data_IF_852168545217
#
_entry.id   IF_852168545217
#
_cell.length_a   1.000
_cell.length_b   1.000
_cell.length_c   1.000
_cell.angle_alpha   90.00
_cell.angle_beta   90.00
_cell.angle_gamma   90.00
#
_symmetry.space_group_name_H-M   'P 1'
#
loop_
_entity.id
_entity.type
_entity.pdbx_description
1 polymer ?
#
# COMPACT_ATOMS: atom_id res chain seq x y z
N UNK A 1 -8.01 -59.09 -85.64
CA UNK A 1 -7.37 -58.49 -85.05
C UNK A 1 -7.12 -56.88 -84.52
N UNK A 2 -8.07 -55.95 -84.80
CA UNK A 2 -7.85 -54.47 -84.47
C UNK A 2 -8.61 -54.04 -83.52
N UNK A 3 -9.54 -54.76 -82.88
CA UNK A 3 -10.47 -53.63 -81.95
C UNK A 3 -10.03 -54.36 -80.61
N UNK A 4 -9.93 -55.79 -80.09
CA UNK A 4 -9.16 -55.45 -79.22
C UNK A 4 -8.24 -55.19 -78.01
N UNK A 5 -7.04 -54.48 -78.98
CA UNK A 5 -6.01 -54.17 -78.73
C UNK A 5 -6.20 -52.39 -78.33
N UNK A 6 -7.05 -51.59 -79.03
CA UNK A 6 -7.79 -50.63 -78.47
C UNK A 6 -8.46 -50.25 -77.28
N UNK A 7 -9.30 -51.61 -76.85
CA UNK A 7 -9.82 -51.61 -75.68
C UNK A 7 -9.17 -52.30 -74.23
N UNK A 8 -8.25 -52.92 -74.66
CA UNK A 8 -6.79 -53.02 -73.70
C UNK A 8 -6.23 -51.54 -73.39
N UNK A 9 -5.70 -50.89 -74.51
CA UNK A 9 -4.98 -49.83 -74.60
C UNK A 9 -5.29 -48.63 -73.75
N UNK A 10 -7.02 -48.41 -74.02
CA UNK A 10 -7.74 -47.23 -73.59
C UNK A 10 -7.69 -47.92 -71.73
N UNK A 11 -8.34 -48.89 -71.11
CA UNK A 11 -8.10 -49.31 -69.67
C UNK A 11 -7.15 -48.98 -69.31
N UNK A 12 -5.81 -49.47 -69.88
CA UNK A 12 -4.01 -49.60 -69.34
C UNK A 12 -3.98 -47.72 -69.26
N UNK A 13 -4.88 -47.21 -70.20
CA UNK A 13 -4.28 -45.89 -70.05
C UNK A 13 -4.91 -44.94 -68.55
N UNK A 14 -6.16 -45.15 -68.82
CA UNK A 14 -7.53 -45.21 -67.64
C UNK A 14 -6.28 -45.43 -66.05
N UNK A 15 -6.02 -46.50 -65.62
CA UNK A 15 -5.44 -47.14 -64.48
C UNK A 15 -3.84 -46.05 -64.80
N UNK A 16 -2.77 -45.84 -65.91
CA UNK A 16 -1.92 -45.63 -65.27
C UNK A 16 -2.43 -44.14 -65.24
N UNK A 17 -3.17 -43.32 -65.37
CA UNK A 17 -3.67 -42.33 -65.30
C UNK A 17 -3.92 -41.87 -63.90
N UNK A 18 -5.07 -42.67 -62.96
CA UNK A 18 -5.53 -43.22 -61.91
C UNK A 18 -4.26 -43.26 -61.24
N UNK A 19 -3.05 -43.74 -61.43
CA UNK A 19 -1.81 -44.41 -60.77
C UNK A 19 -1.17 -43.09 -60.73
N UNK A 20 -0.82 -42.22 -61.60
CA UNK A 20 -0.93 -40.89 -61.88
C UNK A 20 -1.39 -39.94 -60.93
N UNK A 21 -2.21 -39.67 -61.06
CA UNK A 21 -3.08 -38.97 -60.58
C UNK A 21 -2.97 -39.54 -58.98
N UNK A 22 -2.98 -40.91 -58.36
CA UNK A 22 -2.60 -40.85 -57.70
C UNK A 22 -1.06 -40.78 -56.44
N UNK A 23 -0.48 -41.12 -57.57
CA UNK A 23 1.43 -41.26 -57.18
C UNK A 23 1.33 -39.12 -57.23
N UNK A 24 0.73 -38.62 -58.40
CA UNK A 24 1.15 -36.90 -58.18
C UNK A 24 0.09 -36.38 -56.84
N UNK A 25 -1.03 -37.09 -56.75
CA UNK A 25 -1.11 -36.44 -55.32
C UNK A 25 -0.61 -37.03 -53.91
N UNK A 26 0.11 -38.17 -54.29
CA UNK A 26 0.82 -38.68 -53.16
C UNK A 26 1.85 -38.22 -52.93
N UNK A 27 2.48 -37.66 -53.93
CA UNK A 27 3.86 -36.69 -53.91
C UNK A 27 3.73 -35.36 -53.50
N UNK A 28 3.11 -34.40 -54.35
CA UNK A 28 2.45 -33.05 -53.41
C UNK A 28 2.14 -33.22 -52.72
N UNK A 29 1.12 -34.04 -52.02
CA UNK A 29 0.77 -33.69 -50.85
C UNK A 29 1.97 -34.99 -49.56
N UNK A 30 2.91 -34.27 -49.41
CA UNK A 30 3.82 -34.38 -48.36
C UNK A 30 3.40 -34.08 -47.04
N UNK A 31 2.58 -35.44 -46.73
CA UNK A 31 2.18 -35.23 -45.27
C UNK A 31 3.62 -34.43 -43.95
N UNK A 32 4.14 -33.63 -43.66
CA UNK A 32 4.64 -33.08 -43.09
C UNK A 32 4.98 -33.92 -41.23
N UNK A 33 4.19 -35.18 -41.21
CA UNK A 33 4.31 -35.98 -40.36
C UNK A 33 5.62 -35.60 -39.03
N UNK A 34 5.36 -34.64 -38.83
CA UNK A 34 6.21 -34.64 -36.91
C UNK A 34 5.90 -35.91 -36.24
N UNK A 35 7.12 -36.30 -35.84
CA UNK A 35 7.09 -37.74 -35.15
C UNK A 35 6.46 -37.49 -33.56
N UNK A 36 5.15 -36.59 -33.47
CA UNK A 36 4.75 -36.53 -32.23
C UNK A 36 3.19 -37.19 -32.22
N UNK A 37 2.73 -38.00 -33.16
CA UNK A 37 1.71 -38.92 -33.54
C UNK A 37 0.10 -38.11 -33.56
N UNK A 38 0.05 -36.84 -34.05
CA UNK A 38 -0.45 -36.43 -34.77
C UNK A 38 -1.30 -36.33 -36.39
N UNK A 39 -2.44 -36.47 -36.88
CA UNK A 39 -2.69 -35.79 -38.05
C UNK A 39 -2.93 -34.72 -38.16
N UNK A 40 -2.10 -34.40 -39.06
CA UNK A 40 -1.98 -32.84 -39.44
C UNK A 40 -2.70 -32.63 -40.99
N UNK A 41 -3.38 -32.26 -41.06
CA UNK A 41 -4.13 -31.43 -42.40
C UNK A 41 -3.60 -30.01 -42.49
N UNK A 42 -2.40 -30.27 -43.02
CA UNK A 42 -1.47 -29.21 -42.74
C UNK A 42 -0.07 -28.58 -44.31
N UNK A 43 0.05 -27.48 -44.71
CA UNK A 43 0.90 -27.46 -45.91
C UNK A 43 1.80 -26.76 -45.03
N UNK A 44 3.27 -27.33 -45.27
CA UNK A 44 4.81 -26.48 -43.78
C UNK A 44 3.81 -26.59 -42.89
N UNK A 45 3.36 -27.12 -42.14
CA UNK A 45 2.92 -27.47 -40.85
C UNK A 45 1.72 -26.10 -40.67
N UNK A 46 1.53 -25.48 -41.59
CA UNK A 46 0.15 -24.34 -41.46
C UNK A 46 -1.20 -24.91 -42.01
N UNK A 47 -1.95 -25.30 -40.73
CA UNK A 47 -3.37 -25.68 -41.25
C UNK A 47 -4.54 -26.00 -40.19
N UNK A 48 -5.04 -27.01 -40.34
CA UNK A 48 -5.58 -27.43 -39.26
C UNK A 48 -5.00 -28.85 -38.62
N UNK A 49 -4.92 -29.18 -37.56
CA UNK A 49 -4.02 -30.33 -36.74
C UNK A 49 -4.48 -31.10 -35.78
N UNK A 50 -5.15 -32.58 -35.38
CA UNK A 50 -5.27 -33.04 -34.40
C UNK A 50 -4.53 -34.11 -34.16
N UNK A 51 -4.38 -33.40 -32.91
CA UNK A 51 -3.20 -34.54 -32.14
C UNK A 51 -1.69 -33.61 -31.60
N UNK A 52 -0.86 -34.81 -31.98
CA UNK A 52 0.53 -34.00 -30.94
C UNK A 52 1.62 -33.74 -31.77
N UNK A 53 1.39 -32.08 -32.44
CA UNK A 53 2.56 -31.91 -33.40
C UNK A 53 3.52 -30.96 -32.49
N UNK A 54 4.74 -30.78 -32.99
CA UNK A 54 5.59 -30.01 -31.57
C UNK A 54 5.53 -29.05 -32.17
N UNK A 55 5.59 -28.32 -33.77
CA UNK A 55 5.65 -26.99 -34.02
C UNK A 55 4.53 -27.57 -35.22
N UNK A 56 3.83 -26.08 -35.11
CA UNK A 56 2.51 -26.02 -35.68
C UNK A 56 2.20 -24.39 -35.96
N UNK A 57 1.34 -24.04 -37.32
CA UNK A 57 0.48 -22.64 -37.02
C UNK A 57 -0.63 -23.05 -37.77
N UNK A 58 -1.39 -21.96 -37.00
CA UNK A 58 -3.36 -22.25 -37.83
C UNK A 58 -4.07 -23.01 -36.40
N UNK A 59 -4.35 -24.22 -36.66
CA UNK A 59 -5.81 -24.88 -35.51
C UNK A 59 -5.61 -25.69 -35.34
N UNK A 60 -5.06 -25.93 -34.00
CA UNK A 60 -4.49 -27.64 -33.05
C UNK A 60 -5.19 -27.63 -32.26
N UNK A 61 -6.18 -29.38 -32.43
CA UNK A 61 -6.67 -29.76 -31.17
C UNK A 61 -6.06 -31.17 -31.00
N UNK A 62 -5.88 -31.04 -29.25
CA UNK A 62 -5.12 -32.18 -29.09
C UNK A 62 -5.73 -32.58 -27.63
N UNK A 63 -6.06 -33.94 -27.72
CA UNK A 63 -6.37 -34.80 -26.09
C UNK A 63 -5.87 -34.32 -24.70
N UNK A 64 -4.52 -34.60 -25.72
CA UNK A 64 -3.28 -33.83 -24.08
C UNK A 64 -1.50 -33.59 -24.62
N UNK A 65 -1.43 -32.37 -24.55
CA UNK A 65 0.25 -31.78 -24.94
C UNK A 65 1.26 -32.75 -24.49
N UNK A 66 2.16 -32.88 -25.10
CA UNK A 66 3.11 -33.87 -25.14
C UNK A 66 4.33 -33.15 -25.97
N UNK A 67 5.82 -33.14 -25.36
CA UNK A 67 7.09 -32.14 -26.19
C UNK A 67 6.64 -31.28 -27.15
N UNK A 68 5.19 -30.64 -27.17
CA UNK A 68 5.27 -29.34 -27.84
C UNK A 68 5.88 -27.91 -28.05
N UNK A 69 6.83 -27.66 -29.02
CA UNK A 69 8.14 -26.82 -29.15
C UNK A 69 7.46 -25.36 -29.57
N UNK A 70 6.08 -25.10 -30.08
CA UNK A 70 6.37 -24.08 -30.85
C UNK A 70 4.56 -24.17 -31.37
N UNK A 71 3.43 -23.46 -31.48
CA UNK A 71 2.47 -23.15 -31.58
C UNK A 71 1.89 -21.86 -32.15
N UNK A 72 1.77 -21.45 -33.29
CA UNK A 72 1.26 -19.83 -33.91
C UNK A 72 -0.44 -20.09 -34.26
N UNK A 73 -1.03 -19.64 -33.48
CA UNK A 73 -2.49 -19.86 -33.80
C UNK A 73 -3.60 -20.53 -32.50
N UNK A 74 -4.76 -20.91 -33.13
CA UNK A 74 -5.43 -21.09 -32.29
C UNK A 74 -5.07 -23.07 -31.51
N UNK A 75 -4.61 -23.09 -30.01
CA UNK A 75 -4.23 -24.39 -28.94
C UNK A 75 -5.26 -24.83 -28.21
N UNK A 76 -6.21 -25.69 -28.64
CA UNK A 76 -6.95 -26.43 -28.04
C UNK A 76 -6.76 -27.64 -27.41
N UNK A 77 -6.71 -27.82 -26.17
CA UNK A 77 -6.16 -28.74 -25.17
C UNK A 77 -7.50 -29.25 -23.76
N UNK A 78 -7.63 -31.06 -24.33
CA UNK A 78 -8.19 -31.04 -23.60
C UNK A 78 -8.35 -31.86 -22.34
N UNK A 79 -6.73 -31.65 -21.85
CA UNK A 79 -6.08 -32.36 -20.61
C UNK A 79 -5.11 -31.75 -20.34
N UNK A 80 -4.59 -31.33 -19.38
CA UNK A 80 -3.23 -30.87 -18.33
C UNK A 80 -2.08 -31.73 -19.13
N UNK A 81 -1.31 -30.98 -19.78
CA UNK A 81 0.43 -31.16 -20.56
C UNK A 81 0.85 -32.44 -19.78
N UNK A 82 1.22 -33.36 -20.63
CA UNK A 82 2.17 -34.26 -20.03
C UNK A 82 3.55 -34.08 -19.17
N UNK A 83 4.42 -32.86 -19.65
CA UNK A 83 5.64 -32.21 -19.48
C UNK A 83 5.79 -31.42 -18.45
N UNK A 84 4.27 -30.99 -17.75
CA UNK A 84 3.97 -30.03 -17.11
C UNK A 84 5.23 -29.49 -15.78
N UNK A 85 5.89 -30.46 -15.31
CA UNK A 85 6.99 -30.79 -14.21
C UNK A 85 8.55 -30.82 -15.16
N UNK A 86 8.29 -31.54 -16.16
CA UNK A 86 9.81 -31.59 -16.74
C UNK A 86 10.51 -30.47 -17.63
N UNK A 87 9.90 -29.47 -17.50
CA UNK A 87 10.52 -28.13 -17.94
C UNK A 87 10.04 -28.32 -19.67
N UNK A 88 9.17 -28.24 -20.23
CA UNK A 88 8.18 -27.96 -21.12
C UNK A 88 8.84 -26.83 -21.91
N UNK A 89 9.78 -26.86 -23.20
CA UNK A 89 9.65 -25.83 -24.02
C UNK A 89 8.70 -25.15 -24.73
N UNK A 90 7.69 -25.09 -24.50
CA UNK A 90 6.49 -24.97 -25.13
C UNK A 90 6.17 -23.27 -25.37
N UNK A 91 5.95 -22.98 -26.74
CA UNK A 91 5.67 -21.68 -27.07
C UNK A 91 4.58 -21.00 -27.56
N UNK A 92 3.47 -21.31 -26.98
CA UNK A 92 2.19 -20.55 -27.28
C UNK A 92 1.67 -19.42 -27.84
N UNK A 93 1.65 -18.70 -29.12
CA UNK A 93 1.34 -17.35 -29.21
C UNK A 93 0.38 -17.75 -30.52
N UNK A 94 -0.69 -16.79 -29.86
CA UNK A 94 -1.87 -17.16 -30.24
C UNK A 94 -3.21 -17.04 -28.97
N UNK A 95 -4.26 -18.34 -29.38
CA UNK A 95 -4.97 -18.34 -28.30
C UNK A 95 -5.08 -19.56 -27.93
N UNK A 96 -5.32 -19.78 -26.36
CA UNK A 96 -5.09 -21.24 -25.82
C UNK A 96 -6.29 -21.66 -25.26
N UNK A 97 -6.67 -22.45 -25.44
CA UNK A 97 -8.19 -23.27 -24.77
C UNK A 97 -8.01 -24.45 -23.88
N UNK A 98 -8.16 -24.04 -22.70
CA UNK A 98 -7.88 -25.70 -21.69
C UNK A 98 -9.41 -26.35 -21.37
N UNK A 99 -9.35 -27.55 -21.45
CA UNK A 99 -10.56 -27.88 -20.66
C UNK A 99 -10.08 -29.14 -20.17
N UNK A 100 -10.22 -29.38 -18.92
CA UNK A 100 -10.45 -28.25 -17.46
C UNK A 100 -9.29 -27.56 -17.56
N UNK A 101 -7.91 -27.75 -18.12
CA UNK A 101 -6.27 -26.70 -17.70
C UNK A 101 -5.45 -26.48 -19.28
N UNK A 102 -4.96 -25.90 -19.22
CA UNK A 102 -3.62 -24.93 -20.79
C UNK A 102 -2.83 -24.88 -20.12
N UNK A 103 -2.04 -25.52 -20.27
CA UNK A 103 -0.46 -25.48 -19.63
C UNK A 103 0.59 -25.23 -20.92
N UNK A 104 1.61 -24.45 -21.04
CA UNK A 104 2.86 -24.30 -21.50
C UNK A 104 4.04 -23.36 -21.24
N UNK A 105 5.48 -23.68 -21.36
CA UNK A 105 6.24 -22.79 -20.64
C UNK A 105 5.88 -21.11 -20.63
N UNK A 106 5.36 -20.62 -22.30
CA UNK A 106 5.59 -19.21 -22.36
C UNK A 106 3.97 -19.29 -22.95
N UNK A 107 2.93 -18.11 -22.26
CA UNK A 107 1.68 -17.97 -23.25
C UNK A 107 1.74 -16.54 -23.73
N UNK A 108 1.51 -16.60 -25.24
CA UNK A 108 1.33 -14.98 -25.50
C UNK A 108 -0.32 -14.98 -26.62
N UNK A 109 -0.94 -14.37 -25.82
CA UNK A 109 -2.34 -13.91 -26.99
C UNK A 109 -3.48 -14.12 -25.65
N UNK A 110 -4.18 -14.74 -26.07
CA UNK A 110 -5.81 -15.32 -25.77
C UNK A 110 -5.66 -16.47 -24.81
N UNK A 111 -5.58 -16.54 -23.25
CA UNK A 111 -5.88 -18.21 -22.60
C UNK A 111 -6.71 -17.94 -22.02
N UNK A 112 -7.99 -19.39 -21.98
CA UNK A 112 -8.75 -18.86 -21.10
C UNK A 112 -8.92 -20.78 -21.04
N UNK A 113 -9.58 -21.35 -19.68
CA UNK A 113 -9.64 -22.55 -19.15
C UNK A 113 -10.41 -22.39 -18.09
N UNK A 114 -10.58 -23.78 -17.46
CA UNK A 114 -10.89 -23.45 -16.11
C UNK A 114 -9.64 -23.46 -15.45
N UNK A 115 -8.38 -24.08 -15.70
CA UNK A 115 -6.80 -22.93 -15.32
C UNK A 115 -6.14 -22.41 -16.38
N UNK A 116 -5.84 -21.74 -15.98
CA UNK A 116 -4.45 -21.08 -16.85
C UNK A 116 -2.98 -21.30 -16.21
N UNK A 117 -1.95 -22.18 -16.88
CA UNK A 117 -0.74 -22.40 -16.21
C UNK A 117 0.56 -21.71 -17.24
N UNK A 118 1.03 -21.09 -16.79
CA UNK A 118 2.63 -21.36 -17.52
C UNK A 118 3.78 -21.17 -16.55
N UNK A 119 4.91 -22.20 -17.41
CA UNK A 119 6.17 -22.62 -16.35
C UNK A 119 6.96 -21.39 -16.02
N UNK A 120 6.62 -20.10 -17.27
CA UNK A 120 7.75 -19.38 -17.33
C UNK A 120 6.63 -17.91 -17.09
N UNK A 121 5.95 -17.73 -18.58
CA UNK A 121 5.55 -16.17 -18.55
C UNK A 121 3.93 -16.39 -19.08
N UNK A 122 2.76 -15.53 -18.62
CA UNK A 122 1.61 -15.30 -19.67
C UNK A 122 1.49 -13.67 -19.79
N UNK A 123 1.69 -13.42 -21.27
CA UNK A 123 1.55 -12.40 -21.84
C UNK A 123 0.00 -12.24 -22.56
N UNK A 124 -0.83 -11.23 -22.29
CA UNK A 124 -2.06 -10.70 -23.21
C UNK A 124 -3.02 -11.10 -22.53
N UNK A 125 -4.15 -11.85 -23.16
CA UNK A 125 -5.43 -11.78 -21.87
C UNK A 125 -5.65 -13.35 -21.66
N UNK A 126 -6.00 -13.43 -19.89
CA UNK A 126 -5.75 -14.93 -19.41
C UNK A 126 -6.64 -14.52 -18.76
N UNK A 127 -7.61 -15.54 -18.68
CA UNK A 127 -9.04 -16.39 -18.34
C UNK A 127 -9.10 -17.46 -17.43
N UNK A 128 -8.60 -17.89 -16.12
CA UNK A 128 -9.08 -18.78 -15.61
C UNK A 128 -10.38 -19.14 -14.54
N UNK A 129 -11.30 -20.06 -15.14
CA UNK A 129 -12.53 -19.82 -14.17
C UNK A 129 -12.27 -20.14 -12.56
N UNK A 130 -11.46 -21.32 -12.08
CA UNK A 130 -10.55 -21.31 -10.70
C UNK A 130 -9.30 -20.49 -10.42
N UNK A 131 -8.41 -20.21 -11.96
CA UNK A 131 -6.99 -19.74 -11.18
C UNK A 131 -6.71 -19.14 -12.86
N UNK A 132 -5.96 -18.66 -12.69
CA UNK A 132 -4.66 -18.17 -13.44
C UNK A 132 -3.32 -18.17 -12.93
N UNK A 133 -1.90 -18.37 -13.19
CA UNK A 133 -0.81 -18.04 -12.46
C UNK A 133 0.74 -18.69 -13.42
N UNK A 134 1.90 -18.17 -13.43
CA UNK A 134 2.67 -18.54 -14.03
C UNK A 134 4.08 -18.20 -13.16
N UNK A 135 4.63 -19.19 -13.30
CA UNK A 135 6.38 -19.37 -12.57
C UNK A 135 7.39 -18.40 -12.34
N UNK A 136 7.26 -17.36 -13.48
CA UNK A 136 7.67 -16.08 -13.66
C UNK A 136 6.78 -15.28 -13.32
N UNK A 137 6.16 -14.47 -14.54
CA UNK A 137 5.54 -13.49 -15.18
C UNK A 137 4.45 -13.52 -15.55
N UNK A 138 3.14 -12.73 -15.25
CA UNK A 138 1.80 -12.54 -15.53
C UNK A 138 1.18 -11.28 -16.10
N UNK A 139 1.41 -11.03 -17.13
CA UNK A 139 1.20 -9.72 -17.35
C UNK A 139 -0.04 -9.86 -18.90
N UNK A 140 -0.83 -8.31 -18.99
CA UNK A 140 -1.49 -7.91 -19.52
C UNK A 140 -3.26 -7.76 -18.62
N UNK A 141 -4.28 -8.43 -19.05
CA UNK A 141 -5.73 -8.80 -18.50
C UNK A 141 -5.85 -9.54 -18.05
N UNK A 142 -5.37 -10.10 -16.62
CA UNK A 142 -5.67 -11.34 -15.62
C UNK A 142 -7.25 -11.23 -15.01
N UNK A 143 -7.61 -12.79 -15.37
CA UNK A 143 -8.67 -12.87 -14.64
C UNK A 143 -8.93 -14.04 -13.86
N UNK A 144 -8.52 -14.46 -13.11
CA UNK A 144 -8.82 -15.62 -12.02
C UNK A 144 -10.43 -15.85 -11.18
N UNK A 145 -10.89 -16.61 -11.46
CA UNK A 145 -11.69 -17.01 -10.58
C UNK A 145 -11.88 -17.02 -8.75
N UNK A 146 -11.26 -18.03 -8.84
CA UNK A 146 -10.75 -18.25 -7.06
C UNK A 146 -8.91 -17.30 -7.00
N UNK A 147 -8.41 -17.56 -8.03
CA UNK A 147 -6.66 -16.42 -7.86
C UNK A 147 -5.97 -16.07 -8.74
N UNK A 148 -5.13 -14.90 -8.88
CA UNK A 148 -4.10 -14.91 -9.51
C UNK A 148 -2.52 -15.19 -8.73
N UNK A 149 -1.85 -16.09 -9.75
CA UNK A 149 -0.43 -16.25 -8.55
C UNK A 149 0.72 -16.06 -9.95
N UNK A 150 1.92 -15.36 -9.70
CA UNK A 150 2.98 -15.17 -10.22
C UNK A 150 4.77 -15.56 -9.32
N UNK A 151 5.28 -16.08 -9.65
CA UNK A 151 6.74 -16.62 -9.26
C UNK A 151 7.28 -15.18 -8.85
N UNK A 152 6.83 -14.04 -9.88
CA UNK A 152 7.76 -12.75 -9.64
C UNK A 152 7.12 -11.74 -9.93
N UNK A 153 6.58 -11.81 -10.83
CA UNK A 153 5.79 -10.17 -11.11
C UNK A 153 3.95 -10.71 -11.62
N UNK A 154 3.46 -9.54 -11.35
CA UNK A 154 2.27 -9.56 -11.47
C UNK A 154 1.89 -8.36 -12.32
N UNK A 155 1.39 -7.76 -14.04
CA UNK A 155 1.34 -6.72 -14.42
C UNK A 155 0.05 -6.61 -15.26
N UNK A 156 -0.16 -5.08 -14.74
CA UNK A 156 -1.64 -4.76 -15.73
C UNK A 156 -2.81 -4.88 -14.95
N UNK A 157 -3.88 -5.22 -15.62
CA UNK A 157 -5.10 -5.15 -14.88
C UNK A 157 -5.21 -6.65 -14.50
N UNK A 158 -5.87 -6.70 -13.22
CA UNK A 158 -5.83 -8.09 -12.35
C UNK A 158 -6.70 -8.20 -11.37
N UNK A 159 -7.48 -9.52 -11.80
CA UNK A 159 -9.05 -9.13 -10.53
C UNK A 159 -8.71 -11.02 -10.46
N UNK A 160 -8.94 -11.22 -8.95
CA UNK A 160 -8.36 -12.64 -8.54
C UNK A 160 -9.74 -12.93 -7.39
N UNK A 161 -10.55 -13.51 -7.71
CA UNK A 161 -11.51 -13.78 -7.07
C UNK A 161 -11.71 -13.76 -5.61
N UNK A 162 -10.43 -14.55 -4.96
CA UNK A 162 -10.52 -15.04 -3.06
C UNK A 162 -9.28 -13.70 -3.48
N UNK A 163 -7.78 -13.83 -3.86
CA UNK A 163 -6.67 -13.11 -3.66
C UNK A 163 -6.00 -13.35 -5.17
N UNK A 164 -4.69 -12.66 -4.93
CA UNK A 164 -3.32 -12.36 -5.92
C UNK A 164 -2.40 -12.55 -4.96
N UNK A 165 -1.26 -12.73 -5.78
CA UNK A 165 -0.16 -13.15 -5.07
C UNK A 165 1.35 -13.13 -6.37
N UNK A 166 2.20 -12.13 -5.98
CA UNK A 166 3.50 -12.33 -6.78
C UNK A 166 4.56 -12.68 -5.63
N UNK A 167 5.49 -13.12 -6.18
CA UNK A 167 7.09 -13.43 -5.33
C UNK A 167 7.49 -11.95 -5.24
N UNK A 168 7.64 -11.12 -5.75
CA UNK A 168 8.18 -9.82 -5.94
C UNK A 168 7.27 -8.18 -5.95
N UNK A 169 6.76 -8.53 -7.76
CA UNK A 169 5.74 -7.09 -7.88
C UNK A 169 4.66 -7.34 -8.05
N UNK A 170 3.36 -6.61 -7.54
CA UNK A 170 2.30 -6.16 -8.42
C UNK A 170 1.60 -5.10 -8.61
N UNK A 171 1.93 -4.74 -10.11
CA UNK A 171 1.69 -3.21 -10.44
C UNK A 171 0.44 -3.50 -11.11
N UNK A 172 0.26 -2.35 -11.37
CA UNK A 172 -1.43 -1.70 -12.45
C UNK A 172 -3.06 -1.31 -11.35
N UNK A 173 -3.67 -2.66 -12.01
CA UNK A 173 -5.19 -2.14 -11.38
C UNK A 173 -5.15 -3.36 -11.05
N UNK A 174 -5.86 -3.59 -9.43
CA UNK A 174 -5.72 -5.01 -8.89
C UNK A 174 -6.90 -4.99 -7.99
N UNK A 175 -7.75 -5.72 -8.29
CA UNK A 175 -8.46 -6.00 -7.00
C UNK A 175 -8.87 -7.65 -6.82
N UNK A 176 -8.71 -7.94 -5.42
CA UNK A 176 -8.61 -9.12 -4.82
C UNK A 176 -10.57 -9.08 -4.17
N UNK A 177 -10.98 -10.04 -4.19
CA UNK A 177 -11.84 -10.51 -3.09
C UNK A 177 -11.79 -10.28 -1.83
N UNK A 178 -10.44 -11.30 -1.54
CA UNK A 178 -9.85 -11.33 0.42
C UNK A 178 -8.81 -10.31 0.46
N UNK A 179 -7.93 -11.19 -0.63
CA UNK A 179 -6.37 -9.93 -0.24
C UNK A 179 -5.32 -9.89 -1.73
N UNK A 180 -4.67 -9.03 -1.58
CA UNK A 180 -3.37 -8.66 -2.63
C UNK A 180 -2.23 -8.57 -1.86
N UNK A 181 -1.20 -9.65 -2.09
CA UNK A 181 0.34 -10.26 -1.66
C UNK A 181 1.56 -9.58 -2.56
N UNK A 182 2.32 -8.88 -2.09
CA UNK A 182 3.48 -8.78 -2.90
C UNK A 182 4.69 -9.08 -2.12
N UNK A 183 5.38 -9.87 -2.52
CA UNK A 183 7.14 -9.97 -1.05
C UNK A 183 7.99 -8.68 -1.68
N UNK A 184 7.92 -8.09 -2.54
CA UNK A 184 8.51 -6.74 -2.97
C UNK A 184 7.77 -5.32 -2.61
N UNK A 185 6.78 -4.93 -3.79
CA UNK A 185 6.22 -3.59 -4.32
C UNK A 185 4.84 -4.28 -4.74
N UNK A 186 3.52 -3.28 -4.42
CA UNK A 186 2.71 -3.14 -4.31
C UNK A 186 2.50 -2.03 -4.94
N UNK A 187 1.95 -1.81 -6.34
CA UNK A 187 2.19 -0.41 -6.97
C UNK A 187 0.97 -0.24 -7.88
N UNK A 188 0.33 1.16 -8.10
CA UNK A 188 -1.01 1.22 -8.97
C UNK A 188 -2.24 1.86 -7.96
N UNK A 189 -3.29 0.70 -8.30
CA UNK A 189 -4.64 1.11 -7.49
C UNK A 189 -5.09 -0.10 -7.28
N UNK A 190 -5.40 -0.28 -5.82
CA UNK A 190 -5.05 -1.91 -5.50
C UNK A 190 -6.38 -1.67 -4.46
N UNK A 191 -7.53 -2.73 -4.74
CA UNK A 191 -8.53 -3.14 -4.08
C UNK A 191 -8.65 -4.19 -3.18
N UNK A 192 -8.18 -4.55 -2.00
CA UNK A 192 -8.91 -6.00 -1.22
C UNK A 192 -9.70 -6.28 -0.30
N UNK A 193 -10.60 -6.82 -0.17
CA UNK A 193 -11.87 -6.47 1.04
C UNK A 193 -11.35 -6.95 2.17
N UNK A 194 -10.24 -7.85 2.48
CA UNK A 194 -9.72 -8.08 3.87
C UNK A 194 -7.87 -7.13 3.80
N UNK A 195 -7.23 -6.93 2.88
CA UNK A 195 -5.74 -6.77 3.02
C UNK A 195 -5.41 -6.81 2.09
N UNK A 196 -4.10 -5.77 2.12
CA UNK A 196 -2.66 -5.51 1.27
C UNK A 196 -1.73 -5.82 1.96
N UNK A 197 -0.88 -5.74 1.40
CA UNK A 197 0.32 -6.44 1.59
C UNK A 197 1.75 -6.25 1.18
N UNK A 198 2.72 -5.74 1.20
CA UNK A 198 3.84 -5.51 0.55
C UNK A 198 5.17 -5.35 1.31
N UNK A 199 6.31 -6.38 1.08
CA UNK A 199 7.39 -6.90 2.21
C UNK A 199 8.05 -5.69 1.70
N UNK A 200 8.28 -4.61 1.22
CA UNK A 200 8.61 -3.42 0.87
C UNK A 200 7.89 -2.13 1.08
N UNK A 201 7.23 -1.86 -0.20
CA UNK A 201 7.03 -0.48 -0.43
C UNK A 201 5.62 -0.85 -1.22
N UNK A 202 4.27 0.16 -0.57
CA UNK A 202 3.44 0.19 -1.40
C UNK A 202 3.33 1.96 -1.69
N UNK A 203 3.02 1.69 -3.29
CA UNK A 203 2.82 3.00 -3.78
C UNK A 203 1.16 3.22 -4.78
N UNK A 204 0.65 3.97 -4.86
CA UNK A 204 -0.32 4.72 -4.93
C UNK A 204 -1.55 4.85 -4.23
N UNK A 205 -2.71 4.18 -5.29
CA UNK A 205 -4.15 4.28 -4.19
C UNK A 205 -4.25 2.94 -3.69
N UNK A 206 -4.32 2.48 -2.37
CA UNK A 206 -5.01 1.71 -1.67
C UNK A 206 -5.89 1.31 -1.04
N UNK A 207 -6.67 0.33 -0.96
CA UNK A 207 -8.11 0.38 -0.27
C UNK A 207 -8.00 -1.33 0.27
N UNK A 208 -8.09 -1.40 1.28
CA UNK A 208 -8.54 -3.13 2.22
C UNK A 208 -9.71 -2.48 3.55
N UNK A 209 -10.63 -3.58 3.60
CA UNK A 209 -11.24 -3.58 4.55
C UNK A 209 -10.19 -3.57 6.15
N UNK A 210 -9.97 -5.06 5.88
CA UNK A 210 -9.07 -4.75 7.67
C UNK A 210 -7.88 -4.03 7.78
N UNK A 211 -7.13 -4.36 6.87
CA UNK A 211 -5.61 -3.52 7.38
C UNK A 211 -4.86 -3.39 5.93
N UNK A 212 -3.63 -2.47 5.64
CA UNK A 212 -2.96 -2.18 4.65
C UNK A 212 -1.55 -2.16 5.56
N UNK A 213 -0.41 -2.51 5.08
CA UNK A 213 0.68 -2.65 5.53
C UNK A 213 1.88 -3.15 4.51
N UNK A 214 3.05 -2.29 4.87
CA UNK A 214 4.17 -2.18 4.00
C UNK A 214 5.54 -2.76 5.01
N UNK A 215 6.49 -2.89 4.62
CA UNK A 215 7.72 -3.62 5.58
C UNK A 215 8.53 -2.29 5.84
N UNK A 216 8.20 -1.42 4.85
CA UNK A 216 9.35 -0.07 4.55
C UNK A 216 8.34 0.71 4.61
N UNK A 217 7.90 1.29 3.42
CA UNK A 217 6.87 2.54 2.85
C UNK A 217 5.21 2.64 2.59
N UNK A 218 4.83 3.33 3.31
CA UNK A 218 3.27 3.34 2.24
C UNK A 218 3.19 4.87 1.71
N UNK A 219 2.98 4.98 0.49
CA UNK A 219 3.09 5.90 -0.12
C UNK A 219 1.65 6.33 -1.22
N UNK A 220 1.55 7.76 -0.89
CA UNK A 220 -0.26 7.60 -1.86
C UNK A 220 -1.19 8.16 -1.18
N UNK A 221 -2.60 7.48 -1.54
CA UNK A 221 -3.91 7.29 -0.83
C UNK A 221 -4.23 5.94 -0.34
N UNK A 222 -4.73 6.31 1.10
CA UNK A 222 -4.35 4.90 1.73
C UNK A 222 -5.69 4.82 2.34
N UNK A 223 -7.06 4.04 2.36
CA UNK A 223 -7.84 3.71 3.42
C UNK A 223 -8.05 2.54 3.71
N UNK A 224 -8.67 2.26 5.11
CA UNK A 224 -8.70 1.20 5.64
C UNK A 224 -9.63 1.14 6.80
N UNK A 225 -10.72 0.08 6.64
CA UNK A 225 -11.73 0.16 8.17
C UNK A 225 -10.77 -0.11 9.48
N UNK A 226 -9.99 -0.81 9.35
CA UNK A 226 -8.71 -1.25 10.56
C UNK A 226 -7.25 -0.24 10.08
N UNK A 227 -6.87 -1.15 10.38
CA UNK A 227 -5.41 -0.60 10.27
C UNK A 227 -4.55 0.14 8.96
N UNK A 228 -3.53 1.05 9.21
CA UNK A 228 -2.63 1.51 7.91
C UNK A 228 -1.05 1.26 8.85
N UNK A 229 -0.64 0.50 8.42
CA UNK A 229 0.55 0.47 9.02
C UNK A 229 2.33 0.82 8.21
N UNK A 230 3.14 0.90 8.47
CA UNK A 230 4.44 1.29 7.23
C UNK A 230 5.52 1.19 8.36
N UNK A 231 6.33 0.11 8.33
CA UNK A 231 7.78 -0.05 9.33
C UNK A 231 8.73 1.12 8.92
N UNK A 232 8.59 2.17 8.18
CA UNK A 232 9.31 3.57 8.26
C UNK A 232 8.84 4.22 7.96
N UNK A 233 8.48 4.43 6.70
CA UNK A 233 7.50 6.10 6.29
C UNK A 233 6.19 5.59 5.77
N UNK A 234 4.92 6.42 6.23
CA UNK A 234 3.92 6.92 5.56
C UNK A 234 3.86 7.93 5.12
N UNK A 235 3.66 8.40 3.78
CA UNK A 235 3.36 9.14 2.70
C UNK A 235 2.13 9.98 1.98
N UNK A 236 1.58 10.93 2.35
CA UNK A 236 0.44 11.12 1.66
C UNK A 236 -0.89 11.81 2.27
N UNK A 237 -1.76 10.80 1.74
CA UNK A 237 -3.44 10.37 2.33
C UNK A 237 -3.78 9.30 2.85
N UNK A 238 -4.12 9.60 4.48
CA UNK A 238 -4.20 7.75 4.86
C UNK A 238 -5.18 8.06 5.97
N UNK A 239 -6.37 7.37 5.79
CA UNK A 239 -7.74 7.08 6.94
C UNK A 239 -7.60 5.62 7.36
N UNK A 240 -7.37 5.88 8.19
CA UNK A 240 -7.77 4.12 8.99
C UNK A 240 -8.26 4.09 10.18
N UNK A 241 -9.29 3.55 9.88
CA UNK A 241 -10.54 3.00 10.73
C UNK A 241 -10.24 3.05 12.25
N UNK A 242 -9.41 2.07 12.68
CA UNK A 242 -8.55 1.70 13.73
C UNK A 242 -7.46 2.69 14.02
N UNK A 243 -6.95 2.39 13.75
CA UNK A 243 -5.34 3.35 13.63
C UNK A 243 -4.60 3.43 12.47
N UNK A 244 -3.62 4.51 12.23
CA UNK A 244 -2.41 4.53 11.76
C UNK A 244 -1.21 4.90 12.05
N UNK A 245 -0.37 4.03 11.93
CA UNK A 245 1.16 3.73 12.36
C UNK A 245 1.99 3.74 11.32
N UNK A 246 3.31 4.42 11.98
CA UNK A 246 4.73 4.16 11.15
C UNK A 246 5.72 3.86 11.94
N UNK A 247 6.49 3.48 11.77
CA UNK A 247 7.90 3.27 13.05
C UNK A 247 8.99 4.00 12.46
N UNK A 248 8.44 4.77 11.42
CA UNK A 248 9.49 6.04 11.89
C UNK A 248 8.68 7.37 11.19
N UNK A 249 8.57 7.31 10.31
CA UNK A 249 7.60 9.06 10.14
C UNK A 249 6.19 9.03 9.03
N UNK A 250 5.28 9.82 9.77
CA UNK A 250 4.29 10.00 9.49
C UNK A 250 4.36 11.57 8.60
N UNK A 251 3.94 11.67 7.04
CA UNK A 251 3.77 13.35 6.31
C UNK A 251 2.65 12.95 5.66
N UNK A 252 1.79 13.96 5.77
CA UNK A 252 0.47 14.59 4.93
C UNK A 252 -0.49 15.04 6.12
N UNK A 253 -1.54 13.94 5.02
CA UNK A 253 -3.16 14.04 6.08
C UNK A 253 -3.22 12.94 6.59
N UNK A 254 -3.50 12.51 7.83
CA UNK A 254 -3.87 11.44 8.58
C UNK A 254 -5.01 11.13 9.78
N UNK A 255 -5.91 10.37 9.65
CA UNK A 255 -7.28 10.41 10.33
C UNK A 255 -6.87 8.69 10.63
N UNK A 256 -6.87 8.24 11.78
CA UNK A 256 -6.88 7.41 12.77
C UNK A 256 -8.19 7.03 13.37
N UNK A 257 -9.01 6.44 13.39
CA UNK A 257 -10.08 6.38 14.18
C UNK A 257 -9.77 6.13 15.97
N UNK A 258 -9.07 5.63 16.17
CA UNK A 258 -8.29 5.51 17.43
C UNK A 258 -7.21 6.44 17.86
N UNK A 259 -6.15 6.27 16.79
CA UNK A 259 -5.05 7.00 17.27
C UNK A 259 -4.07 6.94 15.89
N UNK A 260 -3.33 8.14 15.50
CA UNK A 260 -2.33 8.15 14.76
C UNK A 260 -0.54 8.01 15.71
N UNK A 261 0.02 7.42 15.56
CA UNK A 261 1.38 6.95 15.70
C UNK A 261 2.61 7.11 15.10
N UNK A 262 3.97 7.77 15.56
CA UNK A 262 5.19 7.46 14.68
C UNK A 262 6.00 7.29 15.38
N UNK A 263 7.26 6.81 15.37
CA UNK A 263 8.29 6.30 16.07
C UNK A 263 9.49 7.59 15.95
N UNK A 264 9.54 8.50 15.03
CA UNK A 264 10.31 9.32 14.77
C UNK A 264 9.07 10.62 14.56
N UNK A 265 8.61 11.05 13.68
CA UNK A 265 8.24 12.64 13.81
C UNK A 265 6.66 12.21 13.01
N UNK A 266 5.68 13.04 12.85
CA UNK A 266 4.37 13.39 12.37
C UNK A 266 4.28 14.61 12.21
N UNK A 267 4.49 14.77 10.69
CA UNK A 267 4.14 16.34 9.52
C UNK A 267 3.09 16.41 9.11
N UNK A 268 2.42 17.42 9.44
CA UNK A 268 1.54 17.69 8.35
C UNK A 268 -0.35 17.62 9.13
N UNK A 269 -0.82 17.15 8.73
CA UNK A 269 -2.44 17.21 9.81
C UNK A 269 -2.63 16.18 10.06
N UNK A 270 -3.09 15.71 11.23
CA UNK A 270 -2.90 14.71 11.97
C UNK A 270 -4.30 14.60 13.11
N UNK A 271 -5.49 13.79 12.80
CA UNK A 271 -6.95 13.67 13.80
C UNK A 271 -6.87 11.92 14.10
N UNK A 272 -7.48 11.94 15.49
CA UNK A 272 -8.02 10.95 15.86
C UNK A 272 -8.89 10.78 17.29
N UNK A 273 -9.31 9.79 17.45
CA UNK A 273 -10.69 9.86 18.75
C UNK A 273 -9.54 9.65 20.35
N UNK A 274 -8.58 9.22 20.32
CA UNK A 274 -7.65 8.89 21.46
C UNK A 274 -6.83 9.95 21.21
N UNK A 275 -5.30 9.55 20.40
CA UNK A 275 -4.06 10.54 20.60
C UNK A 275 -3.44 10.51 19.13
N UNK A 276 -2.82 11.27 19.04
CA UNK A 276 -1.86 11.40 18.19
C UNK A 276 -0.68 11.53 19.02
N UNK A 277 0.13 10.85 18.55
CA UNK A 277 1.26 10.99 19.43
C UNK A 277 2.98 10.52 18.63
N UNK A 278 3.75 11.29 18.94
CA UNK A 278 5.31 10.82 18.41
C UNK A 278 6.50 10.87 19.17
N UNK A 279 7.56 9.31 19.21
CA UNK A 279 8.66 9.45 19.95
C UNK A 279 9.42 10.46 19.78
N UNK A 280 9.64 11.59 18.79
CA UNK A 280 10.49 12.05 18.52
C UNK A 280 9.83 13.98 18.20
N UNK A 281 9.48 14.19 17.12
CA UNK A 281 8.84 15.48 16.74
C UNK A 281 7.34 15.43 16.44
N UNK A 282 6.37 16.42 16.59
CA UNK A 282 5.01 16.66 15.86
C UNK A 282 4.71 18.12 15.36
N UNK A 283 4.26 17.89 14.13
CA UNK A 283 4.42 19.75 13.34
C UNK A 283 3.47 19.38 12.34
N UNK A 284 2.83 20.39 12.80
CA UNK A 284 1.74 21.03 11.85
C UNK A 284 -0.03 21.53 12.61
N UNK A 285 -0.74 20.54 12.41
CA UNK A 285 -1.98 20.82 12.63
C UNK A 285 -2.63 19.21 13.49
N UNK A 286 -2.68 18.79 14.77
CA UNK A 286 -2.92 18.35 15.33
C UNK A 286 -4.29 18.29 16.76
N UNK A 287 -4.76 17.43 16.24
CA UNK A 287 -6.63 16.64 16.77
C UNK A 287 -6.44 15.94 17.56
N UNK A 288 -6.77 15.43 19.07
CA UNK A 288 -6.87 14.19 19.65
C UNK A 288 -8.11 14.47 20.48
N UNK A 289 -9.05 13.92 20.49
CA UNK A 289 -9.93 13.91 21.69
C UNK A 289 -9.38 13.37 23.38
N UNK A 290 -8.50 12.75 23.39
CA UNK A 290 -7.71 12.97 24.75
C UNK A 290 -6.38 13.04 24.39
N UNK A 291 -5.13 13.14 23.96
CA UNK A 291 -3.87 13.79 23.92
C UNK A 291 -3.19 13.58 22.56
N UNK A 292 -2.24 14.89 22.55
CA UNK A 292 -1.35 15.16 21.74
C UNK A 292 0.21 14.97 22.53
N UNK A 293 0.91 14.06 21.88
CA UNK A 293 1.69 13.76 22.78
C UNK A 293 2.91 13.67 21.79
N UNK A 294 3.89 14.22 22.06
CA UNK A 294 5.66 14.29 21.48
C UNK A 294 6.62 14.10 22.51
N UNK A 295 7.68 13.26 22.30
CA UNK A 295 9.04 12.64 23.35
C UNK A 295 9.93 14.17 23.11
N UNK A 296 9.97 14.71 21.95
CA UNK A 296 10.53 16.12 22.10
C UNK A 296 9.96 17.27 21.63
N UNK A 297 9.57 18.04 20.71
CA UNK A 297 8.95 18.92 20.32
C UNK A 297 7.62 18.79 19.65
N UNK A 298 6.41 19.55 19.85
CA UNK A 298 5.17 19.75 19.37
C UNK A 298 5.06 21.16 18.80
N UNK A 299 4.82 21.30 17.76
CA UNK A 299 5.18 22.82 16.98
C UNK A 299 3.85 23.03 16.27
N UNK A 300 3.08 24.11 16.17
CA UNK A 300 1.65 24.01 15.71
C UNK A 300 0.83 24.80 15.75
N UNK A 301 -0.73 23.75 15.69
CA UNK A 301 -2.07 23.89 16.23
C UNK A 301 -2.35 22.81 16.94
N UNK A 302 -1.98 22.54 18.30
CA UNK A 302 -2.37 21.61 19.15
C UNK A 302 -3.60 21.39 19.81
N UNK A 303 -4.52 20.75 19.37
CA UNK A 303 -5.98 20.39 20.27
C UNK A 303 -5.70 19.07 20.83
N UNK A 304 -5.94 19.10 22.08
CA UNK A 304 -5.67 17.78 22.76
C UNK A 304 -6.88 17.91 23.86
N UNK A 305 -8.52 17.09 24.42
CA UNK A 305 -9.24 17.06 24.79
C UNK A 305 -9.23 16.88 26.43
N UNK A 306 -7.71 16.42 26.65
CA UNK A 306 -7.61 15.95 28.46
C UNK A 306 -6.17 17.09 28.21
N UNK A 307 -5.28 16.93 26.94
CA UNK A 307 -3.72 17.07 27.57
C UNK A 307 -3.08 17.28 25.87
N UNK A 308 -1.86 18.54 26.16
CA UNK A 308 -0.79 18.37 25.15
C UNK A 308 0.09 18.66 25.66
N UNK A 309 1.32 17.67 25.55
CA UNK A 309 2.58 17.50 25.92
C UNK A 309 3.55 16.96 25.11
N UNK A 310 5.07 17.50 25.53
CA UNK A 310 6.11 17.37 24.95
C UNK A 310 7.24 17.11 25.73
N UNK A 311 8.32 16.47 25.79
CA UNK A 311 9.96 16.26 26.53
C UNK A 311 10.17 17.26 26.45
N UNK A 312 10.72 18.36 25.04
CA UNK A 312 11.03 19.67 25.63
C UNK A 312 10.25 20.78 25.20
N UNK A 313 9.86 20.85 23.73
CA UNK A 313 9.19 22.07 23.37
C UNK A 313 7.67 21.91 23.13
N UNK A 314 6.56 22.98 23.57
CA UNK A 314 5.48 23.03 22.87
C UNK A 314 5.42 24.33 22.60
N UNK A 315 4.88 24.61 21.09
CA UNK A 315 5.14 25.34 20.22
C UNK A 315 4.13 26.12 19.39
N UNK A 316 3.56 27.25 19.74
CA UNK A 316 2.17 27.61 18.67
C UNK A 316 1.21 27.77 19.13
N UNK A 317 0.32 27.59 18.72
CA UNK A 317 -1.49 27.67 19.31
C UNK A 317 -2.08 26.03 20.33
N UNK A 318 -2.21 26.20 21.45
CA UNK A 318 -2.02 25.01 21.89
C UNK A 318 -3.41 25.00 23.20
N UNK A 319 -4.55 24.00 23.18
CA UNK A 319 -5.55 23.68 23.62
C UNK A 319 -5.68 22.60 24.27
N UNK A 320 -5.75 22.12 25.31
CA UNK A 320 -6.38 21.15 25.91
C UNK A 320 -7.59 21.38 27.36
N UNK A 321 -7.86 20.69 27.95
CA UNK A 321 -9.38 20.73 28.49
C UNK A 321 -8.46 20.80 29.72
N UNK A 322 -7.99 19.70 29.98
CA UNK A 322 -6.74 19.46 31.84
C UNK A 322 -5.46 20.48 31.95
N UNK A 323 -4.44 19.43 30.75
CA UNK A 323 -3.15 19.66 31.07
C UNK A 323 -2.09 20.38 29.89
N UNK A 324 -1.59 21.24 29.77
CA UNK A 324 -0.50 21.33 28.79
C UNK A 324 0.87 22.18 29.46
N UNK A 325 1.69 20.55 29.01
CA UNK A 325 3.14 20.35 29.79
C UNK A 325 4.50 20.42 28.71
N UNK A 326 5.10 20.97 28.56
CA UNK A 326 6.89 20.79 28.25
C UNK A 326 7.81 21.92 29.01
N UNK A 327 9.06 21.39 28.61
CA UNK A 327 10.16 22.08 29.46
C UNK A 327 10.03 23.52 28.93
N UNK A 328 9.73 23.80 27.91
CA UNK A 328 9.37 24.77 27.27
C UNK A 328 8.24 24.86 26.24
N UNK A 329 7.47 26.01 26.99
CA UNK A 329 5.81 26.08 26.22
C UNK A 329 6.45 27.56 25.56
N UNK A 330 5.89 27.87 24.68
CA UNK A 330 5.83 29.13 23.66
C UNK A 330 4.85 29.21 22.37
N UNK A 331 3.97 30.61 23.29
CA UNK A 331 2.90 30.69 22.07
C UNK A 331 1.74 31.74 22.72
N UNK A 332 0.23 30.76 22.09
CA UNK A 332 -0.93 30.68 22.56
C UNK A 332 -1.39 29.49 23.69
N UNK A 333 -1.49 29.36 24.39
CA UNK A 333 -1.73 28.02 24.87
C UNK A 333 -3.19 28.35 26.08
N UNK A 334 -3.79 27.45 26.11
CA UNK A 334 -5.82 27.06 27.00
C UNK A 334 -5.59 25.99 27.73
N UNK A 335 -5.59 26.09 29.04
CA UNK A 335 -5.76 24.78 29.21
C UNK A 335 -6.37 24.85 31.25
N UNK A 336 -7.59 23.92 31.69
CA UNK A 336 -6.83 24.22 33.20
C UNK A 336 -5.28 24.45 34.10
N UNK A 337 -4.65 23.53 33.66
CA UNK A 337 -3.50 23.92 33.69
C UNK A 337 -2.04 23.78 33.20
N UNK A 338 -0.68 24.64 33.39
CA UNK A 338 -0.27 25.08 32.74
C UNK A 338 1.38 25.05 33.57
N UNK A 339 2.17 23.77 32.48
CA UNK A 339 3.56 23.60 33.56
C UNK A 339 4.59 23.65 32.72
N UNK A 340 5.69 24.19 33.39
CA UNK A 340 6.91 24.06 32.57
C UNK A 340 8.26 24.88 32.99
N UNK A 341 9.47 24.79 32.70
CA UNK A 341 10.69 25.48 32.69
C UNK A 341 10.59 26.77 32.00
N UNK A 342 10.66 26.71 31.45
CA UNK A 342 10.22 28.12 30.49
C UNK A 342 9.10 28.33 29.66
N UNK A 343 8.38 29.39 30.10
CA UNK A 343 7.26 29.60 29.57
C UNK A 343 7.45 31.35 28.88
N UNK A 344 6.93 31.09 27.35
CA UNK A 344 6.66 32.23 26.91
C UNK A 344 5.49 33.05 25.95
N UNK A 345 5.25 33.97 25.93
CA UNK A 345 3.98 34.18 25.23
C UNK A 345 2.80 34.67 26.38
N UNK A 346 1.60 34.39 25.61
CA UNK A 346 0.36 34.59 26.21
C UNK A 346 -0.13 33.10 26.99
N UNK A 347 -0.36 32.75 28.15
CA UNK A 347 -1.09 31.47 28.83
C UNK A 347 -2.05 31.53 29.33
N UNK A 348 -3.36 31.33 29.36
CA UNK A 348 -4.34 30.97 29.86
C UNK A 348 -4.84 29.72 30.53
N UNK A 349 -4.84 29.94 31.66
CA UNK A 349 -4.41 28.45 33.14
C UNK A 349 -5.54 28.60 34.44
N UNK A 350 -6.76 28.76 33.85
CA UNK A 350 -8.14 29.37 34.99
C UNK A 350 -7.63 28.51 36.11
N UNK A 351 -6.85 27.45 36.27
CA UNK A 351 -6.49 26.85 37.93
C UNK A 351 -4.99 26.70 37.97
N UNK A 352 -4.67 26.66 37.58
CA UNK A 352 -3.01 26.81 37.74
C UNK A 352 -1.95 26.66 36.86
N UNK A 353 -0.65 27.58 37.29
CA UNK A 353 0.55 28.07 36.08
C UNK A 353 1.52 28.04 37.09
N UNK A 354 2.23 26.34 36.65
CA UNK A 354 3.61 26.42 37.29
C UNK A 354 4.92 26.70 36.63
N UNK A 355 5.90 27.30 37.01
CA UNK A 355 7.14 27.71 36.47
C UNK A 355 7.69 27.14 37.81
N UNK A 356 8.68 25.56 37.30
CA UNK A 356 9.80 25.03 38.30
C UNK A 356 11.33 26.14 38.67
N UNK A 357 11.58 25.63 39.85
CA UNK A 357 12.43 26.03 40.16
C UNK A 357 13.72 26.60 38.96
N UNK A 358 14.52 27.49 39.17
CA UNK A 358 15.01 28.23 38.07
C UNK A 358 14.53 28.50 36.77
N UNK A 359 13.24 28.70 36.55
CA UNK A 359 12.82 28.46 35.08
C UNK A 359 12.11 30.37 35.09
N UNK A 360 11.74 30.76 34.12
CA UNK A 360 10.95 31.68 33.86
C UNK A 360 9.68 31.78 33.46
N UNK A 361 9.13 32.89 33.86
CA UNK A 361 7.57 33.15 32.95
C UNK A 361 7.89 34.49 32.50
N UNK A 362 7.71 35.05 30.97
CA UNK A 362 7.87 35.45 30.09
C UNK A 362 6.71 36.08 29.16
N UNK A 363 5.97 37.14 29.75
CA UNK A 363 4.70 37.25 29.06
C UNK A 363 3.34 37.84 29.86
N UNK A 364 2.58 37.05 29.09
CA UNK A 364 1.09 37.44 29.97
C UNK A 364 0.61 35.70 30.36
N UNK A 365 0.20 35.72 31.96
CA UNK A 365 0.08 34.58 32.57
C UNK A 365 -1.73 35.22 33.22
N UNK A 366 -2.57 34.08 33.15
CA UNK A 366 -3.97 34.48 33.72
C UNK A 366 -4.17 33.49 34.43
N UNK A 367 -4.35 32.99 35.74
CA UNK A 367 -4.68 32.00 36.26
C UNK A 367 -5.33 32.19 37.50
N UNK A 368 -5.83 31.36 38.40
CA UNK A 368 -6.29 31.75 40.10
C UNK A 368 -4.57 31.61 40.74
N UNK A 369 -4.38 30.55 40.79
CA UNK A 369 -2.83 30.35 41.35
C UNK A 369 -1.55 30.62 40.10
N UNK A 370 -0.88 31.75 40.33
CA UNK A 370 0.30 31.81 39.44
C UNK A 370 1.63 31.20 40.48
N UNK A 371 2.06 30.24 40.25
CA UNK A 371 3.11 30.24 41.01
C UNK A 371 4.73 29.51 40.15
N UNK A 372 5.50 30.43 39.95
CA UNK A 372 6.85 30.95 39.63
C UNK A 372 7.98 31.29 40.33
N UNK A 373 8.48 29.50 40.92
CA UNK A 373 9.67 29.55 41.40
C UNK A 373 10.81 29.79 40.60
N UNK A 374 11.24 31.04 39.94
CA UNK A 374 11.82 31.41 39.36
C UNK A 374 11.56 33.14 39.19
N UNK A 375 12.30 33.54 37.72
CA UNK A 375 11.82 34.75 37.59
C UNK A 375 10.56 35.24 36.60
N UNK A 376 9.88 35.93 37.01
CA UNK A 376 9.06 36.12 36.03
C UNK A 376 9.12 37.80 35.41
N UNK A 377 8.97 37.77 34.33
CA UNK A 377 8.77 38.86 33.13
C UNK A 377 7.46 39.18 32.68
N UNK A 378 6.72 40.01 32.99
CA UNK A 378 5.45 40.53 32.22
C UNK A 378 4.74 40.54 33.30
N UNK A 379 3.28 40.08 32.65
CA UNK A 379 2.43 40.24 33.47
C UNK A 379 1.56 38.92 34.19
N UNK A 380 1.83 39.05 35.36
CA UNK A 380 0.39 37.81 36.08
C UNK A 380 -1.04 37.97 36.22
N UNK A 381 -2.18 37.16 36.47
CA UNK A 381 -3.07 38.40 36.79
C UNK A 381 -3.38 36.95 37.58
N UNK A 382 -4.40 36.97 38.36
CA UNK A 382 -4.35 35.59 39.19
C UNK A 382 -5.37 36.14 40.96
N UNK A 383 -5.89 34.86 41.57
CA UNK A 383 -5.96 35.70 43.21
C UNK A 383 -4.54 35.62 43.46
N UNK A 384 -4.33 34.36 43.13
CA UNK A 384 -2.88 34.34 44.67
C UNK A 384 -1.09 34.32 43.43
N UNK A 385 -0.59 35.32 42.83
CA UNK A 385 0.34 35.73 42.14
C UNK A 385 1.91 35.09 43.04
N UNK A 386 2.30 34.08 42.97
CA UNK A 386 3.91 34.00 43.24
C UNK A 386 4.86 34.47 42.79
N UNK A 387 5.99 35.05 42.63
CA UNK A 387 7.36 34.67 42.40
C UNK A 387 8.52 34.87 42.97
N UNK A 388 9.72 34.28 42.29
CA UNK A 388 10.95 33.93 43.55
C UNK A 388 11.61 35.84 43.10
N UNK A 389 12.01 36.28 41.73
CA UNK A 389 12.34 37.64 41.26
C UNK A 389 11.05 38.14 40.22
N UNK A 390 10.99 38.95 40.34
CA UNK A 390 9.37 40.06 39.74
C UNK A 390 10.37 40.76 38.81
N UNK A 391 9.97 41.28 37.65
CA UNK A 391 10.59 42.26 36.70
C UNK A 391 9.07 42.37 35.68
N UNK A 392 8.12 43.16 36.06
CA UNK A 392 6.87 43.28 35.72
C UNK A 392 5.61 43.63 36.92
N UNK A 393 4.68 43.09 35.63
CA UNK A 393 3.30 43.21 36.93
C UNK A 393 2.87 41.88 37.56
N UNK A 394 2.69 41.95 38.60
CA UNK A 394 1.21 41.08 39.37
C UNK A 394 0.10 42.11 39.63
N UNK A 395 -1.15 41.32 39.29
CA UNK A 395 -2.67 41.51 39.42
C UNK A 395 -3.40 40.89 40.17
N UNK A 396 -3.64 41.11 41.31
CA UNK A 396 -4.21 39.76 42.23
C UNK A 396 -4.85 40.37 43.72
N UNK A 397 -5.44 39.44 44.04
CA UNK A 397 -5.85 39.57 45.55
C UNK A 397 -4.89 39.79 46.58
N UNK A 398 -3.48 38.59 46.39
CA UNK A 398 -2.42 38.07 46.94
C UNK A 398 -0.78 38.14 46.24
N UNK A 399 -0.18 39.00 46.07
CA UNK A 399 0.45 39.04 45.43
C UNK A 399 2.44 38.78 46.42
N UNK A 400 2.65 38.17 46.06
CA UNK A 400 4.07 37.11 46.91
C UNK A 400 4.72 37.17 45.97
N UNK A 401 6.11 38.09 46.26
CA UNK A 401 7.45 38.06 45.54
C UNK A 401 8.36 37.76 46.95
N UNK A 402 9.15 37.08 46.70
CA UNK A 402 10.38 36.14 48.24
C UNK A 402 11.70 36.90 47.76
N UNK A 403 12.04 38.00 46.90
CA UNK A 403 13.16 38.83 46.57
C UNK A 403 13.06 39.72 47.19
N UNK A 404 11.87 41.08 47.16
CA UNK A 404 11.30 41.35 47.61
C UNK A 404 11.82 42.09 49.26
N UNK A 405 11.85 43.08 49.80
CA UNK A 405 12.58 43.43 51.03
C UNK A 405 11.12 43.13 52.26
N UNK A 406 11.16 42.75 53.17
CA UNK A 406 10.15 42.04 53.94
C UNK A 406 8.64 42.59 53.98
N UNK A 407 8.35 43.97 54.20
CA UNK A 407 7.41 44.82 53.75
C UNK A 407 7.15 44.71 52.63
N UNK A 408 7.37 44.18 51.29
CA UNK A 408 6.87 44.56 49.83
C UNK A 408 7.01 43.07 49.32
N UNK A 409 7.05 42.21 50.07
CA UNK A 409 7.00 40.75 49.87
C UNK A 409 6.18 40.21 49.63
N UNK A 410 4.82 40.55 50.16
CA UNK A 410 3.29 40.60 50.15
C UNK A 410 2.45 42.08 49.77
N UNK A 411 2.29 41.88 48.75
CA UNK A 411 1.13 43.07 48.22
C UNK A 411 -0.67 43.18 48.12
N UNK A 412 -1.22 43.89 48.49
CA UNK A 412 -2.71 43.87 47.91
C UNK A 412 -2.93 43.91 46.82
N UNK A 413 -3.31 43.51 45.73
CA UNK A 413 -4.15 43.72 44.49
C UNK A 413 -3.26 43.94 43.31
N UNK A 414 -2.07 44.64 43.57
CA UNK A 414 -1.09 45.17 42.69
C UNK A 414 0.52 45.02 43.49
N UNK A 415 1.05 44.10 42.66
CA UNK A 415 2.67 44.52 42.80
C UNK A 415 3.87 44.68 41.41
N UNK A 416 4.39 44.77 41.61
CA UNK A 416 5.46 46.12 40.25
C UNK A 416 6.78 46.20 40.98
N UNK A 417 7.95 45.31 39.81
CA UNK A 417 9.20 45.72 40.16
C UNK A 417 9.57 45.89 38.41
N UNK A 418 10.46 46.61 38.50
CA UNK A 418 11.19 47.25 36.51
C UNK A 418 12.83 47.35 37.18
N UNK A 419 13.42 46.94 38.24
CA UNK A 419 14.92 46.92 38.25
C UNK A 419 15.38 45.77 37.69
N UNK A 420 16.73 45.65 37.56
CA UNK A 420 16.92 44.67 36.52
C UNK A 420 18.12 44.02 37.72
#
# INVERSE_FOLDING_TARGET
MKNQDKKVSLIATKYLFVLFLFTFLSNNYSFAQDAGGGFNLAVKHTGIGFGNSKKFNGIRFNYRDRNVEKVNGINVTLWSPYDFDEGIQSKITGIAIGLPLTGARNIRGIAIGAGVGATESMYGINFGALGAGAGKNVGGINIGGLGLGAGRNLSGINIGGLGMGAGNNVTGINVGGLGLGAGNKLRGINLAGLGLGAGEDMFGINVAGLGLGAGRNVTGINASFGGIGAGDKLSGISVGGLAVGSGGSIKGITIGGLAVAAGKSITGISASAIAVASGGNVTGINMAGIAVAAGDNLSGINIGGISVAAGDRVMGINVAGIAIGARKVSGLSASAVIGGKHLTGVHLAPAYLRVVDNGTMRGLAISAFNHIKGEQKGVTIGVFNYARKLKGVQIGLLNYVKENPLLLRLMPIINFNFRD
#
